data_IF_630006563555
#
_entry.id   IF_630006563555
#
_cell.length_a   1.000
_cell.length_b   1.000
_cell.length_c   1.000
_cell.angle_alpha   90.00
_cell.angle_beta   90.00
_cell.angle_gamma   90.00
#
_symmetry.space_group_name_H-M   'P 1'
#
loop_
_entity.id
_entity.type
_entity.pdbx_description
1 polymer ?
#
# COMPACT_ATOMS: atom_id res chain seq x y z
N UNK A 1 -22.64 -5.31 -13.79
CA UNK A 1 -21.71 -5.97 -12.67
C UNK A 1 -20.68 -5.08 -12.87
N UNK A 2 -20.17 -4.22 -11.60
CA UNK A 2 -18.65 -3.99 -11.27
C UNK A 2 -17.66 -5.28 -11.17
N UNK A 3 -16.85 -4.55 -12.05
CA UNK A 3 -15.26 -5.71 -11.75
C UNK A 3 -15.31 -6.19 -10.34
N UNK A 4 -15.16 -5.16 -9.08
CA UNK A 4 -14.98 -5.91 -7.82
C UNK A 4 -15.63 -7.07 -7.39
N UNK A 5 -17.32 -6.73 -8.17
CA UNK A 5 -17.82 -8.07 -7.87
C UNK A 5 -17.63 -9.20 -8.98
N UNK A 6 -17.08 -8.89 -9.98
CA UNK A 6 -16.49 -10.03 -10.95
C UNK A 6 -15.81 -11.17 -9.80
N UNK A 7 -14.49 -9.98 -9.35
CA UNK A 7 -13.27 -11.00 -8.52
C UNK A 7 -14.17 -11.63 -7.40
N UNK A 8 -14.96 -10.80 -6.82
CA UNK A 8 -15.93 -11.78 -5.53
C UNK A 8 -16.49 -13.25 -6.05
N UNK A 9 -16.96 -12.98 -6.92
CA UNK A 9 -17.40 -14.00 -7.84
C UNK A 9 -16.61 -15.24 -8.30
N UNK A 10 -15.36 -15.05 -8.86
CA UNK A 10 -14.09 -16.14 -9.23
C UNK A 10 -14.22 -16.54 -7.76
N UNK A 11 -13.75 -16.05 -6.60
CA UNK A 11 -13.21 -16.46 -5.89
C UNK A 11 -14.32 -17.35 -4.36
N UNK A 12 -15.29 -16.93 -4.99
CA UNK A 12 -16.50 -17.24 -3.76
C UNK A 12 -17.66 -17.44 -5.46
N UNK A 13 -17.49 -18.64 -6.40
CA UNK A 13 -18.73 -19.07 -7.13
C UNK A 13 -20.50 -19.29 -6.64
N UNK A 14 -19.90 -19.95 -5.50
CA UNK A 14 -21.38 -20.06 -4.97
C UNK A 14 -22.51 -18.83 -4.75
N UNK A 15 -22.07 -17.48 -4.62
CA UNK A 15 -22.65 -16.10 -4.53
C UNK A 15 -23.05 -15.89 -6.02
N UNK A 16 -22.51 -16.59 -7.08
CA UNK A 16 -23.26 -16.27 -8.49
C UNK A 16 -24.84 -16.48 -8.62
N UNK A 17 -25.22 -17.16 -7.72
CA UNK A 17 -26.97 -17.61 -8.01
C UNK A 17 -27.86 -17.10 -7.21
N UNK A 18 -27.09 -15.73 -6.58
CA UNK A 18 -27.62 -14.49 -5.37
C UNK A 18 -27.71 -13.37 -6.07
N UNK A 19 -26.71 -13.18 -6.76
CA UNK A 19 -26.29 -11.59 -8.19
C UNK A 19 -27.10 -11.75 -9.51
N UNK A 20 -26.91 -12.98 -9.96
CA UNK A 20 -27.67 -13.01 -11.32
C UNK A 20 -29.18 -13.53 -11.54
N UNK A 21 -30.18 -13.88 -10.53
CA UNK A 21 -31.02 -13.60 -10.33
C UNK A 21 -31.87 -12.91 -10.32
N UNK A 22 -31.91 -12.24 -11.29
CA UNK A 22 -32.60 -10.55 -11.64
C UNK A 22 -33.77 -10.55 -10.86
N UNK A 23 -34.89 -9.85 -10.20
CA UNK A 23 -35.83 -9.07 -10.06
C UNK A 23 -36.39 -9.29 -8.86
N UNK A 24 -36.70 -10.58 -8.32
CA UNK A 24 -37.38 -11.17 -7.38
C UNK A 24 -36.95 -11.61 -5.98
N UNK A 25 -35.45 -11.74 -5.84
CA UNK A 25 -34.68 -11.82 -4.75
C UNK A 25 -34.42 -11.23 -3.67
N UNK A 26 -34.60 -10.91 -2.54
CA UNK A 26 -34.40 -9.80 -1.75
C UNK A 26 -32.69 -10.26 -1.10
N UNK A 27 -32.02 -9.25 -0.72
CA UNK A 27 -30.58 -9.33 0.24
C UNK A 27 -31.04 -10.57 1.21
N UNK A 28 -32.21 -10.09 2.07
CA UNK A 28 -32.65 -11.08 3.21
C UNK A 28 -32.95 -12.37 2.83
N UNK A 29 -33.52 -12.71 1.81
CA UNK A 29 -33.78 -14.14 1.12
C UNK A 29 -32.26 -14.95 0.95
N UNK A 30 -31.44 -14.03 0.34
CA UNK A 30 -30.19 -14.82 -0.09
C UNK A 30 -29.41 -15.01 1.16
N UNK A 31 -29.37 -14.20 2.03
CA UNK A 31 -28.46 -14.38 3.47
C UNK A 31 -28.98 -15.37 3.95
N UNK A 32 -30.62 -15.60 4.06
CA UNK A 32 -30.81 -16.86 4.86
C UNK A 32 -30.51 -17.66 3.74
N UNK A 33 -30.48 -18.24 3.05
CA UNK A 33 -29.54 -19.43 2.38
C UNK A 33 -28.24 -19.39 2.41
N UNK A 34 -27.28 -18.37 2.82
CA UNK A 34 -25.74 -18.96 2.80
C UNK A 34 -25.76 -19.10 4.69
N UNK A 35 -24.76 -20.21 4.16
CA UNK A 35 -23.99 -21.20 5.38
C UNK A 35 -23.43 -20.42 6.67
N UNK A 36 -22.42 -19.36 5.86
CA UNK A 36 -21.55 -19.16 6.77
C UNK A 36 -21.48 -17.18 6.89
N UNK A 37 -20.83 -16.20 7.59
CA UNK A 37 -21.06 -15.32 7.76
C UNK A 37 -20.13 -14.15 6.80
N UNK A 38 -19.24 -15.08 6.53
CA UNK A 38 -17.86 -14.81 5.53
C UNK A 38 -18.71 -14.19 3.72
N UNK A 39 -19.63 -15.53 3.31
CA UNK A 39 -20.71 -15.78 2.37
C UNK A 39 -21.26 -14.10 2.67
N UNK A 40 -21.95 -14.17 3.60
CA UNK A 40 -23.10 -12.99 4.02
C UNK A 40 -22.44 -11.66 3.83
N UNK A 41 -21.12 -11.95 4.32
CA UNK A 41 -20.61 -10.64 4.54
C UNK A 41 -20.32 -9.98 2.83
N UNK A 42 -19.51 -11.22 2.58
CA UNK A 42 -19.50 -10.88 0.65
C UNK A 42 -20.61 -10.58 -0.35
N UNK A 43 -21.78 -10.96 0.29
CA UNK A 43 -22.84 -10.84 -1.14
C UNK A 43 -23.39 -9.51 -0.63
N UNK A 44 -23.82 -9.04 0.74
CA UNK A 44 -23.79 -7.72 1.07
C UNK A 44 -22.58 -6.97 0.25
N UNK A 45 -21.64 -7.12 0.54
CA UNK A 45 -20.57 -6.01 -0.41
C UNK A 45 -21.12 -6.31 -1.69
N UNK A 46 -20.86 -7.43 -2.64
CA UNK A 46 -21.45 -7.30 -3.67
C UNK A 46 -22.42 -6.54 -4.17
N UNK A 47 -23.61 -6.67 -3.28
CA UNK A 47 -25.09 -5.54 -3.30
C UNK A 47 -24.73 -4.19 -3.33
N UNK A 48 -23.68 -4.06 -2.34
CA UNK A 48 -23.09 -2.38 -2.40
C UNK A 48 -22.78 -1.99 -3.35
N UNK A 49 -21.75 -2.63 -4.02
CA UNK A 49 -20.85 -2.31 -5.08
C UNK A 49 -21.86 -2.30 -6.28
N UNK A 50 -23.07 -2.86 -6.63
CA UNK A 50 -23.49 -2.55 -7.62
C UNK A 50 -24.92 -1.87 -7.52
N UNK A 51 -25.24 -1.49 -6.43
CA UNK A 51 -26.04 -0.14 -6.15
C UNK A 51 -26.10 0.47 -4.43
N UNK A 52 -24.94 1.07 -4.32
CA UNK A 52 -24.34 1.81 -2.80
C UNK A 52 -25.85 2.25 -2.36
N UNK A 53 -26.47 3.38 -2.86
CA UNK A 53 -27.51 3.97 -2.64
C UNK A 53 -28.92 3.21 -1.93
N UNK A 54 -29.40 1.96 -2.50
CA UNK A 54 -30.40 1.24 -1.95
C UNK A 54 -29.61 0.05 -1.06
N UNK A 55 -28.15 -0.22 -0.88
CA UNK A 55 -28.13 -1.30 -0.66
C UNK A 55 -26.63 -0.87 0.23
N UNK A 56 -26.46 -0.20 1.59
CA UNK A 56 -25.41 0.16 2.22
C UNK A 56 -24.62 -0.59 2.94
N UNK A 57 -23.33 -0.56 2.55
CA UNK A 57 -22.79 -1.61 4.01
C UNK A 57 -22.27 -1.18 5.03
N UNK A 58 -22.06 -1.87 5.78
CA UNK A 58 -21.35 -2.15 7.18
C UNK A 58 -20.63 -2.63 7.44
N UNK A 59 -19.44 -1.98 7.93
CA UNK A 59 -18.21 -2.00 7.43
C UNK A 59 -17.31 -2.76 9.41
N UNK A 60 -18.97 -2.94 10.18
CA UNK A 60 -18.50 -3.59 11.15
C UNK A 60 -18.39 -5.19 10.70
N UNK A 61 -19.35 -5.70 9.59
CA UNK A 61 -19.29 -6.68 9.25
C UNK A 61 -17.68 -7.23 8.98
N UNK A 62 -16.82 -6.28 8.77
CA UNK A 62 -15.59 -7.19 8.20
C UNK A 62 -14.80 -7.17 9.52
N UNK A 63 -15.18 -6.48 10.67
CA UNK A 63 -14.31 -7.01 11.97
C UNK A 63 -14.88 -8.22 12.69
N UNK A 64 -16.35 -8.54 12.88
CA UNK A 64 -16.86 -9.59 12.93
C UNK A 64 -16.78 -10.78 12.56
N UNK A 65 -16.99 -10.50 10.92
CA UNK A 65 -17.24 -11.89 10.42
C UNK A 65 -16.06 -12.04 9.80
N UNK A 66 -14.80 -11.61 9.16
CA UNK A 66 -13.61 -12.06 8.13
C UNK A 66 -12.79 -11.67 9.04
N UNK A 67 -11.56 -12.79 9.01
CA UNK A 67 -10.01 -12.77 9.95
C UNK A 67 -9.34 -13.35 8.57
N UNK A 68 -7.85 -12.59 8.91
CA UNK A 68 -6.80 -13.15 8.17
C UNK A 68 -6.91 -12.82 6.59
N UNK A 69 -7.02 -14.22 5.66
CA UNK A 69 -6.85 -13.96 4.07
C UNK A 69 -8.66 -13.08 3.51
N UNK A 70 -9.64 -13.28 4.24
CA UNK A 70 -10.60 -12.95 4.13
C UNK A 70 -11.03 -11.67 4.30
N UNK A 71 -10.11 -11.38 5.31
CA UNK A 71 -10.22 -9.60 5.76
C UNK A 71 -9.39 -8.66 5.07
N UNK A 72 -8.18 -9.49 4.73
CA UNK A 72 -7.15 -8.40 3.42
C UNK A 72 -8.05 -8.83 2.29
N UNK A 73 -8.94 -10.36 1.89
CA UNK A 73 -9.37 -9.80 0.86
C UNK A 73 -10.64 -8.98 0.74
N UNK A 74 -11.79 -8.51 1.62
CA UNK A 74 -12.59 -7.42 1.28
C UNK A 74 -11.82 -6.34 1.06
N UNK A 75 -10.85 -5.96 2.09
CA UNK A 75 -10.48 -4.39 1.91
C UNK A 75 -9.39 -4.61 0.53
N UNK A 76 -8.66 -5.06 -0.04
CA UNK A 76 -8.59 -5.47 -1.39
C UNK A 76 -9.76 -4.84 -2.34
N UNK A 77 -10.49 -5.55 -2.06
CA UNK A 77 -12.26 -5.35 -3.18
C UNK A 77 -12.73 -4.22 -2.77
N UNK A 78 -12.62 -3.39 -1.50
CA UNK A 78 -13.38 -2.20 -1.14
C UNK A 78 -12.29 -0.94 -1.61
N UNK A 79 -11.00 -1.52 -1.89
CA UNK A 79 -10.24 -0.57 -2.33
C UNK A 79 -10.19 -0.33 -3.97
N UNK A 80 -10.40 -1.88 -4.67
CA UNK A 80 -10.32 -1.96 -6.06
C UNK A 80 -11.58 -1.29 -6.46
N UNK A 81 -12.83 -1.12 -6.04
CA UNK A 81 -13.87 -0.87 -5.82
C UNK A 81 -13.82 0.55 -6.07
N UNK A 82 -13.45 1.07 -5.21
CA UNK A 82 -13.02 2.69 -5.12
C UNK A 82 -12.41 3.02 -6.16
N UNK A 83 -11.23 2.18 -6.31
CA UNK A 83 -10.08 3.03 -7.74
C UNK A 83 -10.84 2.51 -9.09
N UNK A 84 -11.01 1.69 -9.76
CA UNK A 84 -11.24 0.92 -10.38
C UNK A 84 -12.84 1.16 -11.31
N UNK A 85 -13.75 0.89 -9.91
CA UNK A 85 -15.17 0.70 -10.26
C UNK A 85 -15.89 2.20 -10.54
N UNK A 86 -15.43 3.10 -9.30
CA UNK A 86 -15.85 4.52 -9.24
C UNK A 86 -15.21 5.83 -9.31
N UNK A 87 -13.66 5.34 -9.12
CA UNK A 87 -12.51 6.44 -9.46
C UNK A 87 -12.88 7.13 -8.22
N UNK A 88 -13.18 7.02 -7.15
CA UNK A 88 -13.16 8.17 -6.02
C UNK A 88 -11.94 7.79 -5.75
N UNK A 89 -10.85 7.16 -5.40
CA UNK A 89 -10.03 6.99 -4.81
C UNK A 89 -8.71 6.76 -6.09
N UNK A 90 -8.56 8.13 -6.71
CA UNK A 90 -8.20 8.26 -7.73
C UNK A 90 -6.72 7.46 -7.45
N UNK A 91 -5.37 6.96 -8.27
CA UNK A 91 -4.40 6.45 -7.96
C UNK A 91 -3.32 7.36 -7.09
N UNK A 92 -2.63 7.47 -5.91
CA UNK A 92 -2.47 8.35 -5.17
C UNK A 92 -1.27 9.11 -5.49
N UNK A 93 -1.56 10.27 -6.10
CA UNK A 93 -0.77 10.80 -5.79
C UNK A 93 0.82 11.25 -5.10
N UNK A 94 0.60 10.72 -3.53
CA UNK A 94 1.67 10.91 -2.69
C UNK A 94 1.84 9.41 -2.40
N UNK A 95 3.05 8.68 -2.26
CA UNK A 95 3.13 7.59 -1.79
C UNK A 95 3.42 7.74 0.05
N UNK A 96 2.54 7.61 0.75
CA UNK A 96 3.04 7.35 1.68
C UNK A 96 3.78 6.35 2.86
N UNK A 97 4.76 6.94 2.55
CA UNK A 97 5.92 6.14 3.44
C UNK A 97 5.78 5.41 4.29
N UNK A 98 5.22 3.95 4.86
CA UNK A 98 4.66 3.42 6.16
C UNK A 98 5.80 2.98 6.97
N UNK A 99 6.91 2.97 6.06
CA UNK A 99 7.87 2.28 6.81
C UNK A 99 9.19 2.54 7.07
N UNK A 100 9.62 2.25 8.12
CA UNK A 100 11.00 3.22 8.63
C UNK A 100 12.39 3.03 7.70
N UNK A 101 12.01 2.13 6.55
CA UNK A 101 13.36 1.52 5.65
C UNK A 101 13.89 2.88 4.59
N UNK A 102 13.10 3.87 4.90
CA UNK A 102 13.36 4.82 3.85
C UNK A 102 13.91 6.40 4.33
N UNK A 103 14.89 6.96 4.37
CA UNK A 103 15.77 8.02 5.01
C UNK A 103 15.72 9.45 3.77
N UNK A 104 14.79 10.11 4.31
CA UNK A 104 15.31 11.69 4.02
C UNK A 104 16.56 11.93 4.25
N UNK A 105 16.85 13.29 3.27
CA UNK A 105 18.12 13.68 3.50
C UNK A 105 18.40 13.98 5.17
N UNK A 106 17.46 14.31 6.04
CA UNK A 106 18.06 14.32 7.46
C UNK A 106 18.26 13.16 7.92
N UNK A 107 17.45 12.21 7.69
CA UNK A 107 17.81 10.70 8.22
C UNK A 107 19.16 10.13 7.27
N UNK A 108 19.53 10.48 6.47
CA UNK A 108 20.77 9.83 5.89
C UNK A 108 22.22 10.75 6.13
N UNK A 109 21.58 11.96 6.87
CA UNK A 109 22.71 12.99 7.50
C UNK A 109 23.12 12.37 8.83
N UNK A 110 22.12 11.82 9.50
CA UNK A 110 22.34 11.26 11.11
C UNK A 110 22.81 9.65 10.68
N UNK A 111 22.52 9.05 10.14
CA UNK A 111 23.17 7.75 9.31
C UNK A 111 24.30 7.56 9.32
N UNK A 112 24.81 8.62 8.71
CA UNK A 112 26.36 8.55 8.00
C UNK A 112 27.15 8.91 9.07
N UNK A 113 26.55 9.84 9.51
CA UNK A 113 27.48 10.36 11.12
C UNK A 113 27.40 9.63 12.40
N UNK A 114 26.77 8.49 12.59
CA UNK A 114 26.57 7.01 13.24
C UNK A 114 27.29 5.99 12.91
N UNK A 115 27.67 6.00 11.61
CA UNK A 115 28.58 5.17 11.07
C UNK A 115 29.82 5.89 10.83
N UNK A 116 30.56 6.83 11.70
CA UNK A 116 31.87 7.54 11.70
C UNK A 116 31.99 8.49 10.48
N UNK A 117 30.92 8.64 9.46
CA UNK A 117 31.22 9.86 8.77
C UNK A 117 30.30 10.94 9.13
N UNK A 118 31.36 11.50 10.20
CA UNK A 118 30.56 12.82 10.85
C UNK A 118 30.98 13.94 9.94
N UNK A 119 31.50 13.86 8.68
CA UNK A 119 31.42 15.06 7.82
C UNK A 119 30.54 15.18 7.14
N UNK A 120 29.74 14.58 7.25
CA UNK A 120 28.25 14.36 6.36
C UNK A 120 27.30 15.10 6.49
N UNK A 121 27.48 16.77 7.21
CA UNK A 121 26.00 17.36 7.46
C UNK A 121 24.92 17.43 6.39
N UNK A 122 24.07 17.61 6.31
CA UNK A 122 22.29 17.81 5.84
C UNK A 122 23.37 18.23 4.59
N UNK A 123 23.76 20.18 5.10
CA UNK A 123 24.22 21.09 3.75
C UNK A 123 25.09 20.41 2.50
N UNK A 124 25.71 19.22 3.16
CA UNK A 124 26.94 18.94 2.53
C UNK A 124 26.22 17.48 1.29
N UNK A 125 25.12 16.69 1.73
CA UNK A 125 24.16 15.96 1.11
C UNK A 125 24.08 16.69 0.34
N UNK A 126 22.90 17.74 0.40
CA UNK A 126 22.38 18.75 -0.24
C UNK A 126 23.37 18.95 -1.52
N UNK A 127 24.67 19.12 -1.33
CA UNK A 127 25.88 19.94 -2.39
C UNK A 127 26.17 18.66 -3.78
N UNK A 128 26.31 16.99 -2.90
CA UNK A 128 26.45 15.67 -3.46
C UNK A 128 25.43 15.59 -4.22
N UNK A 129 23.92 15.73 -4.04
CA UNK A 129 22.86 15.37 -4.64
C UNK A 129 22.85 16.08 -5.68
N UNK A 130 22.78 18.00 -5.83
CA UNK A 130 22.94 18.50 -7.05
C UNK A 130 24.49 18.25 -7.63
N UNK A 131 25.39 17.36 -7.45
CA UNK A 131 26.66 17.21 -8.26
C UNK A 131 26.37 15.68 -8.61
N UNK A 132 25.10 15.26 -8.47
CA UNK A 132 25.25 13.69 -9.09
C UNK A 132 26.70 12.68 -7.87
N UNK A 133 27.40 12.80 -6.85
CA UNK A 133 27.88 12.54 -6.51
C UNK A 133 27.40 11.60 -5.28
N UNK A 134 26.44 11.94 -4.78
CA UNK A 134 25.42 11.36 -4.19
C UNK A 134 24.48 10.27 -4.43
N UNK A 135 23.98 8.84 -4.13
CA UNK A 135 23.22 8.04 -4.47
C UNK A 135 22.07 8.49 -5.13
N UNK A 136 21.44 7.97 -6.41
CA UNK A 136 20.02 8.43 -6.60
C UNK A 136 19.16 7.92 -5.82
N UNK A 137 17.92 8.90 -5.34
CA UNK A 137 17.17 8.89 -4.79
C UNK A 137 15.88 7.59 -5.13
N UNK A 138 15.95 6.71 -4.47
CA UNK A 138 15.19 5.58 -4.52
C UNK A 138 13.33 6.04 -4.58
N UNK A 139 13.25 7.05 -4.15
CA UNK A 139 11.55 7.44 -3.95
C UNK A 139 11.87 9.15 -4.39
N UNK A 140 11.03 9.59 -4.69
CA UNK A 140 10.64 11.27 -4.58
C UNK A 140 9.06 11.38 -4.63
N UNK A 141 8.79 11.99 -3.72
CA UNK A 141 7.46 12.34 -3.52
C UNK A 141 7.62 13.77 -2.71
N UNK A 142 6.02 14.58 -3.33
CA UNK A 142 5.98 15.71 -3.37
C UNK A 142 7.57 16.86 -3.45
N UNK A 143 8.25 16.33 -4.55
CA UNK A 143 9.70 16.82 -4.65
C UNK A 143 10.98 17.08 -3.72
N UNK A 144 10.95 15.83 -2.90
CA UNK A 144 11.15 15.40 -1.42
C UNK A 144 12.18 14.10 -1.76
N UNK A 145 13.01 13.66 -1.83
CA UNK A 145 14.26 12.82 -1.95
C UNK A 145 14.58 12.02 -0.62
N UNK A 146 14.06 10.35 -0.67
CA UNK A 146 14.09 9.62 -0.45
C UNK A 146 15.10 8.29 -0.86
N UNK A 147 16.15 7.60 0.20
CA UNK A 147 16.76 6.57 0.02
C UNK A 147 16.29 5.43 1.08
N UNK A 148 16.89 4.04 0.43
CA UNK A 148 16.14 2.89 1.24
C UNK A 148 17.76 3.24 2.18
N UNK A 149 17.30 2.50 3.57
CA UNK A 149 18.41 2.45 4.44
C UNK A 149 19.35 1.68 4.04
N UNK A 150 19.44 0.48 3.05
CA UNK A 150 20.75 -0.16 2.17
C UNK A 150 21.40 0.46 1.22
N UNK A 151 20.42 1.43 0.32
CA UNK A 151 21.39 2.31 -0.41
C UNK A 151 22.34 3.36 0.26
N UNK A 152 22.01 3.80 1.19
CA UNK A 152 22.60 4.92 1.82
C UNK A 152 23.80 3.59 2.97
N UNK A 153 23.74 2.91 3.42
CA UNK A 153 24.71 1.74 3.58
C UNK A 153 25.23 1.37 2.78
N UNK A 154 25.08 0.81 1.72
CA UNK A 154 25.71 0.76 0.31
C UNK A 154 26.98 1.59 0.30
N UNK A 155 26.71 3.49 0.02
CA UNK A 155 27.29 4.19 -0.08
C UNK A 155 28.08 4.69 1.34
N UNK A 156 28.10 4.49 2.53
CA UNK A 156 28.50 4.36 3.35
C UNK A 156 29.66 3.63 3.75
N UNK A 157 29.90 2.17 3.43
CA UNK A 157 30.70 1.12 3.18
C UNK A 157 31.81 1.66 2.15
N UNK A 158 31.56 2.26 0.86
CA UNK A 158 32.34 2.92 -0.17
C UNK A 158 32.99 3.76 0.70
N UNK A 159 32.65 5.13 0.89
CA UNK A 159 33.14 6.18 1.71
C UNK A 159 34.07 5.90 2.64
N UNK A 160 33.88 4.69 3.74
CA UNK A 160 34.98 4.52 4.61
C UNK A 160 36.11 3.74 3.80
N UNK A 161 35.58 2.95 3.06
CA UNK A 161 36.37 2.07 2.00
C UNK A 161 37.73 3.37 1.45
N UNK A 162 36.97 4.36 0.78
CA UNK A 162 37.96 5.54 0.43
C UNK A 162 38.67 6.06 0.99
N UNK A 163 38.03 6.26 2.15
CA UNK A 163 38.94 7.01 3.61
C UNK A 163 39.57 6.49 3.67
N UNK A 164 39.80 4.66 3.86
CA UNK A 164 40.53 4.20 4.45
C UNK A 164 41.78 4.04 3.28
N UNK A 165 41.35 3.72 1.98
CA UNK A 165 42.61 3.73 0.89
C UNK A 165 43.41 5.30 1.00
N UNK A 166 43.25 6.02 1.10
CA UNK A 166 43.78 7.79 1.38
C UNK A 166 44.71 7.78 2.58
N UNK A 167 44.27 6.84 3.23
CA UNK A 167 45.36 6.93 4.48
C UNK A 167 46.62 5.75 4.46
N UNK A 168 46.65 5.07 3.43
CA UNK A 168 47.75 4.08 2.66
C UNK A 168 48.96 4.55 2.35
N UNK A 169 48.84 5.25 1.64
CA UNK A 169 49.02 6.14 0.36
C UNK A 169 50.56 7.18 1.07
N UNK A 170 49.90 7.65 2.15
CA UNK A 170 51.46 8.38 3.15
C UNK A 170 52.32 7.96 3.33
#
# INVERSE_FOLDING_TARGET
>A
MKKATVQILEKLPCLKKYVCLKKNLSLQQAMNELSNEVEKTFIQLIWFFENPEDHPFELNLLHHHLDGEWLKFALEMITFYFREDTFLLPKPTDSVIITNDYLDQSGASRFLSEKGLNNFPQRKIATYIQRGTFPKEDLLISGKKFWKVTTIEDYAADQLKKKNSSYRTK
#
